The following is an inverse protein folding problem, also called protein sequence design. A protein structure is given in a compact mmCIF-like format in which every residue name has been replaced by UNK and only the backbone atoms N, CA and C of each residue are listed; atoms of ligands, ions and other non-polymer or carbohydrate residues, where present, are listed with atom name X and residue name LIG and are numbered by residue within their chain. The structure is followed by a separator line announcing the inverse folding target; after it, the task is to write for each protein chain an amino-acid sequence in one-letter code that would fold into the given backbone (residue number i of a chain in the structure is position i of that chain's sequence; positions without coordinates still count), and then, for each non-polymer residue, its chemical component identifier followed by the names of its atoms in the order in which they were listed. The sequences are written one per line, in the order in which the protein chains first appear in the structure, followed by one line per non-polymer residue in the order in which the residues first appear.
data_IF_808131980510
#
_entry.id   IF_808131980510
#
_cell.length_a   1.000
_cell.length_b   1.000
_cell.length_c   1.000
_cell.angle_alpha   90.00
_cell.angle_beta   90.00
_cell.angle_gamma   90.00
#
_symmetry.space_group_name_H-M   'P 1'
#
loop_
_entity.id
_entity.type
_entity.pdbx_description
1 polymer ?
#
# COMPACT_ATOMS: atom_id res chain seq x y z
N UNK A 1 -25.05 -10.66 31.80
CA UNK A 1 -25.17 -11.22 30.73
C UNK A 1 -26.07 -10.09 29.93
N UNK A 2 -27.19 -9.76 30.30
CA UNK A 2 -27.71 -8.41 29.75
C UNK A 2 -26.53 -7.49 29.40
N UNK A 3 -25.69 -6.91 30.43
CA UNK A 3 -24.51 -5.51 29.77
C UNK A 3 -23.37 -6.27 28.75
N UNK A 4 -23.61 -7.39 29.11
CA UNK A 4 -22.83 -8.19 28.20
C UNK A 4 -22.70 -8.31 26.57
N UNK A 5 -24.35 -8.57 26.36
CA UNK A 5 -24.46 -8.45 25.32
C UNK A 5 -25.75 -6.74 24.51
N UNK A 6 -25.48 -5.81 25.66
CA UNK A 6 -25.38 -4.13 25.39
C UNK A 6 -24.04 -3.71 24.85
N UNK A 7 -22.78 -4.51 25.40
CA UNK A 7 -21.83 -4.23 24.49
C UNK A 7 -21.08 -4.76 23.77
N UNK A 8 -21.79 -5.78 23.61
CA UNK A 8 -21.26 -6.78 22.19
C UNK A 8 -22.42 -6.30 20.94
N UNK A 9 -23.34 -5.73 21.37
CA UNK A 9 -24.40 -4.70 20.08
C UNK A 9 -24.09 -3.63 20.01
N UNK A 10 -23.19 -2.68 20.91
CA UNK A 10 -22.52 -1.68 20.84
C UNK A 10 -21.79 -1.59 20.60
N UNK A 11 -20.62 -2.29 20.15
CA UNK A 11 -19.24 -2.79 19.39
C UNK A 11 -19.82 -3.28 17.81
N UNK A 12 -20.47 -4.31 17.71
CA UNK A 12 -21.44 -4.22 16.19
C UNK A 12 -22.25 -3.45 15.44
N UNK A 13 -22.51 -2.17 16.72
CA UNK A 13 -23.15 -0.98 15.70
C UNK A 13 -22.07 0.20 15.06
N UNK A 14 -21.13 0.10 16.35
CA UNK A 14 -19.89 1.20 15.75
C UNK A 14 -19.12 0.30 14.84
N UNK A 15 -18.97 -1.05 14.20
CA UNK A 15 -18.28 -1.60 13.23
C UNK A 15 -19.36 -1.65 12.17
N UNK A 16 -20.75 -0.67 12.18
CA UNK A 16 -21.46 -0.57 10.95
C UNK A 16 -21.44 1.08 9.88
N UNK A 17 -20.34 1.83 10.95
CA UNK A 17 -20.02 3.55 10.70
C UNK A 17 -19.21 3.34 10.27
N UNK A 18 -18.40 2.55 9.68
CA UNK A 18 -17.07 2.67 9.46
C UNK A 18 -16.90 2.96 7.09
N UNK A 19 -17.41 3.70 7.25
CA UNK A 19 -17.35 4.40 5.85
C UNK A 19 -16.17 3.74 5.03
N UNK A 20 -15.72 2.67 4.63
CA UNK A 20 -14.50 2.56 4.26
C UNK A 20 -15.30 2.30 2.16
N UNK A 21 -14.13 3.67 1.73
CA UNK A 21 -14.34 3.73 0.17
C UNK A 21 -13.70 2.63 -0.38
N UNK A 22 -14.25 1.79 -2.00
CA UNK A 22 -14.54 0.35 -2.18
C UNK A 22 -12.94 0.40 -2.95
N UNK A 23 -12.50 -0.48 -3.16
CA UNK A 23 -11.01 -0.91 -4.17
C UNK A 23 -11.51 -1.61 -5.50
N UNK A 24 -11.40 -1.54 -6.00
CA UNK A 24 -11.11 -2.47 -7.74
C UNK A 24 -10.34 -3.17 -7.48
N UNK A 25 -9.12 -3.41 -6.58
CA UNK A 25 -8.18 -3.93 -6.39
C UNK A 25 -8.09 -5.16 -5.28
N UNK A 26 -8.54 -4.89 -4.00
CA UNK A 26 -8.67 -5.53 -3.07
C UNK A 26 -10.11 -5.70 -2.48
N UNK A 27 -10.52 -7.36 -2.42
CA UNK A 27 -11.49 -7.82 -2.09
C UNK A 27 -11.93 -7.26 -0.47
N UNK A 28 -13.28 -6.99 0.03
CA UNK A 28 -13.70 -6.36 1.03
C UNK A 28 -13.31 -7.85 1.98
N UNK A 29 -12.62 -9.00 2.51
CA UNK A 29 -12.38 -10.06 2.70
C UNK A 29 -11.21 -10.17 3.11
N UNK A 30 -10.38 -9.46 2.26
CA UNK A 30 -9.24 -9.33 2.26
C UNK A 30 -8.56 -8.13 3.40
N UNK A 31 -9.52 -6.93 3.67
CA UNK A 31 -9.29 -6.25 4.74
C UNK A 31 -8.74 -7.31 5.73
N UNK A 32 -9.17 -7.96 6.16
CA UNK A 32 -9.00 -8.95 7.46
C UNK A 32 -7.29 -9.29 7.56
N UNK A 33 -7.02 -9.26 6.16
CA UNK A 33 -4.94 -9.69 6.42
C UNK A 33 -4.16 -8.35 6.88
N UNK A 34 -4.73 -7.24 5.68
CA UNK A 34 -3.94 -5.84 6.02
C UNK A 34 -4.22 -5.02 7.10
N UNK A 35 -5.83 -5.32 7.27
CA UNK A 35 -6.29 -3.66 8.40
C UNK A 35 -5.42 -4.12 10.08
N UNK A 36 -5.90 -5.60 10.40
CA UNK A 36 -5.03 -5.61 11.71
C UNK A 36 -3.80 -5.61 11.83
N UNK A 37 -2.82 -5.74 10.72
CA UNK A 37 -1.26 -4.98 10.50
C UNK A 37 -1.34 -4.05 10.42
N UNK A 38 -2.16 -2.69 10.17
CA UNK A 38 -2.02 -1.57 10.23
C UNK A 38 -2.22 -1.11 11.79
N UNK A 39 -3.24 -1.37 11.68
CA UNK A 39 -3.39 -0.94 13.45
C UNK A 39 -2.58 -1.54 14.70
N UNK A 40 -1.41 -2.62 14.18
CA UNK A 40 -0.77 -3.05 15.35
C UNK A 40 0.31 -1.88 14.94
N UNK A 41 1.19 -1.88 13.81
CA UNK A 41 2.10 -1.05 13.58
C UNK A 41 2.06 0.80 13.63
N UNK A 42 0.53 0.84 13.68
CA UNK A 42 0.59 2.46 14.61
C UNK A 42 0.24 2.50 15.69
N UNK A 43 -0.86 1.54 16.04
CA UNK A 43 -1.03 1.16 17.68
C UNK A 43 -2.08 2.35 17.72
N UNK A 44 -2.92 2.06 16.74
CA UNK A 44 -4.55 3.29 16.61
C UNK A 44 -5.36 1.85 15.72
N UNK A 45 -6.72 2.36 16.38
CA UNK A 45 -7.89 1.52 15.48
C UNK A 45 -8.08 2.56 14.16
N UNK A 46 -7.84 1.74 12.90
CA UNK A 46 -8.54 2.17 11.96
C UNK A 46 -10.13 2.70 11.75
N UNK A 47 -10.22 4.37 11.73
CA UNK A 47 -11.43 4.69 11.76
C UNK A 47 -12.62 4.72 10.16
N UNK A 48 -11.68 4.76 8.85
CA UNK A 48 -11.74 5.77 7.79
C UNK A 48 -10.54 5.00 6.94
N UNK A 49 -11.25 4.22 5.64
CA UNK A 49 -10.23 3.96 4.35
C UNK A 49 -10.83 5.37 3.44
N UNK A 50 -10.28 6.33 2.86
CA UNK A 50 -10.59 7.32 1.89
C UNK A 50 -10.25 7.23 0.18
N UNK A 51 -10.34 6.43 -0.75
CA UNK A 51 -9.47 6.71 -1.68
C UNK A 51 -9.83 8.55 -1.97
N UNK A 52 -8.31 8.14 -2.49
CA UNK A 52 -7.23 9.19 -2.79
C UNK A 52 -6.88 9.34 -4.29
N UNK A 53 -6.96 8.53 -4.92
CA UNK A 53 -6.38 8.33 -6.53
C UNK A 53 -6.87 6.77 -7.11
N UNK A 54 -7.19 7.02 -8.23
CA UNK A 54 -6.89 5.81 -8.97
C UNK A 54 -6.50 6.11 -10.39
N UNK A 55 -5.50 4.74 -10.86
CA UNK A 55 -4.94 5.43 -11.84
C UNK A 55 -5.16 5.14 -13.45
N UNK A 56 -6.93 4.08 -13.68
CA UNK A 56 -7.30 4.27 -14.27
C UNK A 56 -8.12 5.33 -14.51
N UNK A 57 -9.09 5.88 -13.53
CA UNK A 57 -9.83 7.49 -13.44
C UNK A 57 -9.04 8.30 -13.52
N UNK A 58 -7.77 8.66 -12.76
CA UNK A 58 -6.96 9.89 -12.53
C UNK A 58 -6.33 10.52 -13.26
N UNK A 59 -5.63 9.52 -14.61
CA UNK A 59 -4.45 9.50 -15.26
C UNK A 59 -3.70 8.68 -14.30
N UNK A 60 -2.63 8.03 -15.58
CA UNK A 60 -0.98 7.32 -14.86
C UNK A 60 -0.15 7.94 -14.85
N UNK A 61 0.16 9.33 -14.95
CA UNK A 61 1.21 10.13 -15.00
C UNK A 61 1.84 10.24 -13.21
N UNK A 62 2.74 10.83 -13.01
CA UNK A 62 2.91 10.71 -11.64
C UNK A 62 2.71 12.34 -11.29
N UNK A 63 2.50 13.10 -12.24
CA UNK A 63 1.69 14.62 -11.49
C UNK A 63 0.39 14.63 -11.05
N UNK A 64 -0.55 13.51 -11.86
CA UNK A 64 -2.26 13.04 -11.44
C UNK A 64 -1.85 12.32 -9.73
N UNK A 65 -0.98 11.47 -9.70
CA UNK A 65 -0.48 11.08 -7.97
C UNK A 65 -0.65 11.97 -7.12
N UNK A 66 0.84 12.98 -7.32
CA UNK A 66 1.37 13.61 -6.36
C UNK A 66 0.61 14.73 -6.38
N UNK A 67 -0.91 15.26 -7.45
CA UNK A 67 -1.61 16.36 -6.80
C UNK A 67 -2.75 15.80 -6.11
N UNK A 68 -2.51 14.71 -6.00
CA UNK A 68 -4.01 13.82 -5.16
C UNK A 68 -3.23 13.20 -3.57
N UNK A 69 -1.93 12.84 -3.81
CA UNK A 69 -1.54 12.14 -2.80
C UNK A 69 -0.22 12.94 -1.38
N UNK A 70 0.18 13.96 -2.29
CA UNK A 70 1.45 14.21 -1.23
C UNK A 70 1.12 15.19 -0.29
N UNK A 71 1.88 15.37 0.57
CA UNK A 71 1.45 15.65 1.89
C UNK A 71 0.73 14.53 2.84
N UNK A 72 0.35 13.60 2.40
CA UNK A 72 -1.17 13.28 3.22
C UNK A 72 -0.12 12.06 3.79
N UNK A 73 -0.47 11.87 5.29
CA UNK A 73 0.23 10.42 5.45
C UNK A 73 -0.58 9.06 5.78
N UNK A 74 0.13 8.41 6.19
CA UNK A 74 -0.67 7.12 6.06
C UNK A 74 -1.56 6.62 5.19
N UNK A 75 -0.90 5.98 4.05
CA UNK A 75 -1.52 5.69 2.92
C UNK A 75 -1.24 3.87 2.47
N UNK A 76 -2.06 3.80 2.27
CA UNK A 76 -2.50 2.19 1.61
C UNK A 76 -2.54 2.91 0.04
N UNK A 77 -1.56 1.57 -0.61
CA UNK A 77 -1.10 1.76 -2.11
C UNK A 77 -1.51 0.28 -2.39
N UNK A 78 -2.30 0.60 -3.52
CA UNK A 78 -2.98 -1.46 -4.02
C UNK A 78 -2.43 -1.29 -5.49
N UNK A 79 -1.76 -2.26 -5.82
CA UNK A 79 -1.52 -2.48 -7.38
C UNK A 79 -1.65 -4.02 -8.43
N UNK A 80 -2.27 -3.68 -9.07
CA UNK A 80 -2.68 -4.81 -9.92
C UNK A 80 -1.83 -4.79 -11.63
N UNK A 81 -0.83 -6.05 -11.31
CA UNK A 81 0.17 -6.11 -12.37
C UNK A 81 -0.89 -6.24 -13.83
N UNK A 82 0.00 -6.43 -14.86
CA UNK A 82 -0.85 -6.95 -16.00
C UNK A 82 -1.06 -8.77 -16.07
N UNK A 83 0.05 -9.07 -15.26
CA UNK A 83 -0.07 -10.75 -14.73
C UNK A 83 -1.59 -11.24 -14.12
N UNK A 84 -1.93 -9.92 -13.43
CA UNK A 84 -2.94 -10.60 -12.28
C UNK A 84 -3.12 -10.56 -11.60
N UNK A 85 -1.67 -10.04 -10.96
CA UNK A 85 -0.79 -10.22 -9.66
C UNK A 85 -1.35 -8.77 -8.63
N UNK A 86 -1.90 -8.86 -7.63
CA UNK A 86 -2.22 -7.90 -6.64
C UNK A 86 -1.55 -7.73 -5.51
N UNK A 87 -0.90 -7.09 -5.18
CA UNK A 87 0.22 -6.64 -4.32
C UNK A 87 -0.11 -4.86 -3.66
N UNK A 88 0.70 -4.84 -2.50
CA UNK A 88 0.75 -2.99 -2.54
C UNK A 88 1.61 -3.08 -1.07
N UNK A 89 1.43 -1.62 -0.27
CA UNK A 89 2.44 -1.32 0.29
C UNK A 89 1.58 -0.65 1.16
N UNK A 90 1.69 -0.14 2.77
CA UNK A 90 1.31 0.78 3.66
C UNK A 90 3.00 1.09 3.79
N UNK A 91 2.63 2.87 3.97
CA UNK A 91 3.29 3.79 4.95
C UNK A 91 2.72 5.22 5.71
N UNK A 92 3.11 5.14 6.82
CA UNK A 92 2.38 6.51 7.34
C UNK A 92 3.45 7.53 7.04
N UNK A 93 4.96 7.43 6.39
CA UNK A 93 5.24 8.49 5.31
C UNK A 93 4.51 9.19 4.22
N UNK A 94 4.47 10.69 4.61
CA UNK A 94 3.31 11.58 3.48
C UNK A 94 4.03 11.11 2.41
N UNK A 95 3.91 11.28 1.06
CA UNK A 95 4.56 11.21 -0.14
C UNK A 95 4.70 13.19 -0.22
N UNK A 96 6.30 13.05 -1.48
CA UNK A 96 6.47 14.27 -1.69
C UNK A 96 7.12 14.41 -3.24
N UNK A 97 7.21 15.21 -4.25
CA UNK A 97 7.88 15.27 -4.97
C UNK A 97 9.66 16.02 -5.26
N UNK A 98 10.43 15.59 -3.65
CA UNK A 98 11.28 16.08 -3.31
C UNK A 98 12.79 15.45 -4.23
N UNK A 99 12.69 14.18 -4.48
CA UNK A 99 13.55 13.35 -5.22
C UNK A 99 14.49 12.95 -4.23
N UNK A 100 14.09 12.39 -2.98
CA UNK A 100 15.22 11.66 -1.67
C UNK A 100 14.43 10.51 -1.40
N UNK A 101 15.66 10.08 -0.81
CA UNK A 101 15.25 8.23 0.16
C UNK A 101 14.62 8.41 1.38
N UNK A 102 13.73 7.99 2.02
CA UNK A 102 13.54 8.07 3.25
C UNK A 102 13.34 6.58 3.79
N UNK A 103 13.80 6.74 5.27
CA UNK A 103 13.92 5.63 5.78
C UNK A 103 12.39 5.68 7.12
N UNK A 104 12.24 4.42 7.42
CA UNK A 104 11.71 4.59 8.39
C UNK A 104 11.80 4.39 9.44
N UNK A 105 12.40 5.00 10.35
CA UNK A 105 13.05 3.95 11.97
C UNK A 105 11.87 3.51 12.69
N UNK A 106 10.70 3.72 12.83
CA UNK A 106 10.14 3.12 13.56
C UNK A 106 9.34 1.75 13.04
N UNK A 107 9.81 1.75 11.40
CA UNK A 107 9.46 0.21 10.80
C UNK A 107 7.97 -0.19 10.68
N UNK A 108 7.21 0.91 10.25
CA UNK A 108 5.84 0.92 10.04
C UNK A 108 5.69 0.65 8.63
N UNK A 109 6.12 1.01 8.11
CA UNK A 109 6.48 0.90 6.27
C UNK A 109 6.69 -1.17 6.11
N UNK A 110 5.50 -1.25 5.77
CA UNK A 110 5.28 -2.33 4.78
C UNK A 110 4.92 -2.95 3.27
N UNK A 111 5.21 -3.82 2.80
CA UNK A 111 4.84 -4.41 1.67
C UNK A 111 4.32 -5.76 1.73
N UNK A 112 3.36 -5.88 1.16
CA UNK A 112 2.16 -7.23 1.06
C UNK A 112 2.07 -8.19 -0.38
N UNK A 113 1.37 -9.10 -0.25
CA UNK A 113 1.24 -9.54 -1.58
C UNK A 113 -0.59 -10.17 -1.35
N UNK A 114 -1.63 -9.77 -1.83
CA UNK A 114 -2.53 -9.93 -1.92
C UNK A 114 -3.02 -11.53 -1.82
N UNK A 115 -2.58 -11.96 -2.87
CA UNK A 115 -2.84 -13.04 -3.25
C UNK A 115 -2.21 -14.41 -2.76
N UNK A 116 -0.94 -13.92 -2.35
CA UNK A 116 -0.20 -15.21 -1.46
C UNK A 116 -0.53 -14.90 -0.32
N UNK A 117 -1.46 -13.73 0.26
CA UNK A 117 -1.91 -13.21 1.47
C UNK A 117 -0.55 -13.41 2.65
N UNK A 118 0.23 -12.71 2.36
CA UNK A 118 1.52 -12.52 3.08
C UNK A 118 2.15 -11.24 3.43
N UNK A 119 2.62 -10.60 4.22
CA UNK A 119 3.51 -9.48 4.48
C UNK A 119 5.00 -9.29 4.59
N UNK A 120 5.45 -8.37 4.02
CA UNK A 120 7.07 -8.17 4.31
C UNK A 120 7.36 -7.19 4.89
N UNK A 121 7.95 -7.15 6.26
CA UNK A 121 8.53 -5.99 6.78
C UNK A 121 10.02 -5.27 6.06
N UNK A 122 10.13 -4.38 6.57
CA UNK A 122 11.75 -3.65 6.39
C UNK A 122 12.45 -4.85 7.23
N UNK A 123 13.72 -4.56 6.62
CA UNK A 123 15.04 -5.87 6.81
C UNK A 123 15.57 -5.50 8.32
N UNK A 124 15.53 -3.81 8.45
CA UNK A 124 15.95 -3.49 9.71
C UNK A 124 15.80 -1.87 9.19
N UNK A 125 15.78 -0.57 10.40
CA UNK A 125 15.58 0.61 10.42
C UNK A 125 16.81 1.79 9.82
N UNK A 126 17.45 1.31 9.00
CA UNK A 126 18.65 1.62 8.13
C UNK A 126 17.98 1.36 6.52
N UNK A 127 17.04 0.37 6.41
CA UNK A 127 16.80 0.27 4.90
C UNK A 127 16.02 1.76 4.62
N UNK A 128 15.71 1.84 2.93
CA UNK A 128 15.22 2.80 2.57
C UNK A 128 13.25 2.45 2.23
N UNK A 129 12.97 3.08 3.36
CA UNK A 129 11.38 2.53 2.98
C UNK A 129 10.34 3.04 2.06
N UNK A 130 10.56 4.14 1.69
CA UNK A 130 10.42 4.78 0.41
C UNK A 130 10.93 5.92 0.14
N UNK A 131 10.81 5.86 -1.76
CA UNK A 131 11.18 6.89 -2.56
C UNK A 131 10.62 7.68 -2.64
N UNK A 132 10.57 8.99 -3.30
CA UNK A 132 9.86 10.29 -3.19
C UNK A 132 10.34 11.36 -4.58
N UNK A 133 10.01 11.21 -6.01
CA UNK A 133 10.51 11.62 -7.00
C UNK A 133 9.36 12.17 -7.66
N UNK A 134 9.28 13.04 -8.51
CA UNK A 134 8.61 14.06 -9.32
C UNK A 134 8.13 13.30 -10.54
N UNK A 135 9.27 12.34 -11.07
CA UNK A 135 8.40 11.47 -12.45
C UNK A 135 8.20 10.12 -11.88
N UNK A 136 7.88 10.01 -10.66
CA UNK A 136 7.67 8.42 -10.41
C UNK A 136 6.18 8.64 -9.70
N UNK A 137 5.54 7.48 -9.17
CA UNK A 137 4.20 7.53 -8.14
C UNK A 137 4.51 6.79 -7.56
N UNK A 138 4.11 6.10 -6.48
CA UNK A 138 4.40 5.50 -5.46
C UNK A 138 5.36 4.93 -5.37
N UNK A 139 6.98 4.44 -4.88
CA UNK A 139 7.36 3.97 -4.68
C UNK A 139 7.79 2.90 -3.38
N UNK A 140 8.38 1.98 -2.87
CA UNK A 140 8.89 1.43 -1.82
C UNK A 140 9.80 0.68 -1.92
N UNK A 141 11.14 0.81 -1.13
CA UNK A 141 12.22 0.34 -0.62
C UNK A 141 13.80 0.63 -1.62
N UNK A 142 14.42 0.61 -1.46
CA UNK A 142 15.69 1.22 -2.65
C UNK A 142 15.97 0.90 -3.41
N UNK A 143 15.70 -0.12 -4.29
CA UNK A 143 15.81 -1.17 -5.16
C UNK A 143 14.34 -1.23 -5.77
N UNK A 144 13.39 -0.47 -5.74
CA UNK A 144 11.96 -0.23 -6.03
C UNK A 144 11.48 -2.16 -5.62
N UNK A 145 10.95 -2.57 -4.40
CA UNK A 145 10.06 -3.64 -4.07
C UNK A 145 8.93 -3.75 -4.53
N UNK A 146 8.62 -1.80 -4.74
CA UNK A 146 7.05 -1.49 -5.46
C UNK A 146 7.99 -0.41 -6.27
N UNK A 147 7.99 -0.13 -7.46
CA UNK A 147 8.42 1.23 -7.99
C UNK A 147 7.42 1.60 -9.08
N UNK A 148 6.81 2.43 -9.21
CA UNK A 148 6.13 2.94 -10.35
C UNK A 148 6.22 3.85 -10.66
N UNK A 149 6.92 3.82 -12.01
CA UNK A 149 7.26 5.22 -12.56
C UNK A 149 6.60 5.37 -13.86
N UNK A 150 7.01 7.09 -14.44
CA UNK A 150 5.87 7.53 -15.68
C UNK A 150 4.61 7.21 -15.84
N UNK A 151 4.20 6.53 -16.70
CA UNK A 151 2.43 6.18 -16.77
C UNK A 151 2.75 4.22 -17.26
N UNK A 152 2.24 4.01 -15.91
CA UNK A 152 2.88 2.33 -15.73
C UNK A 152 1.30 1.76 -16.40
N UNK A 153 0.30 2.24 -16.81
CA UNK A 153 -1.30 2.09 -17.79
C UNK A 153 -0.61 1.75 -18.73
N UNK A 154 0.34 3.06 -19.48
CA UNK A 154 0.17 2.75 -20.93
C UNK A 154 1.86 1.85 -21.29
N UNK A 155 2.74 1.73 -20.43
CA UNK A 155 4.11 1.55 -20.57
C UNK A 155 4.29 0.79 -19.41
N UNK A 156 5.41 -0.18 -19.69
CA UNK A 156 6.04 -1.02 -18.38
C UNK A 156 6.62 -0.52 -17.87
N UNK A 157 6.49 0.12 -16.66
CA UNK A 157 7.00 0.99 -15.51
C UNK A 157 6.41 0.64 -14.59
N UNK A 158 6.47 -0.34 -14.04
CA UNK A 158 5.82 -1.23 -12.98
C UNK A 158 7.25 -2.12 -12.53
N UNK A 159 7.93 -1.79 -11.58
CA UNK A 159 8.69 -2.76 -11.24
C UNK A 159 8.56 -3.40 -10.00
N UNK A 160 8.82 -4.68 -9.43
CA UNK A 160 8.86 -5.55 -8.26
C UNK A 160 10.07 -6.30 -7.97
N UNK A 161 11.00 -5.82 -6.89
CA UNK A 161 12.30 -6.38 -7.01
C UNK A 161 12.01 -6.95 -5.24
N UNK A 162 13.26 -7.11 -4.60
CA UNK A 162 13.54 -7.80 -3.47
C UNK A 162 14.44 -7.13 -2.69
N UNK A 163 14.08 -5.88 -2.30
CA UNK A 163 15.48 -4.94 -1.62
C UNK A 163 15.21 -4.25 -0.34
N UNK A 164 14.58 -4.05 -0.07
CA UNK A 164 14.61 -3.15 1.52
C UNK A 164 13.69 -4.06 2.26
N UNK A 165 12.95 -4.69 1.67
CA UNK A 165 12.19 -5.86 2.21
C UNK A 165 12.19 -7.34 2.51
N UNK A 166 12.37 -8.12 3.37
CA UNK A 166 12.51 -9.30 4.01
C UNK A 166 11.37 -10.47 3.99
N UNK A 167 11.38 -11.26 2.28
CA UNK A 167 11.03 -11.73 1.72
C UNK A 167 11.36 -13.50 1.90
N UNK A 168 11.97 -13.55 2.90
CA UNK A 168 12.45 -14.82 3.28
C UNK A 168 12.98 -15.48 1.96
N UNK A 169 14.17 -16.48 2.32
CA UNK A 169 14.59 -17.79 1.19
C UNK A 169 13.38 -18.14 0.26
N UNK A 170 13.79 -18.29 -0.53
CA UNK A 170 12.78 -18.91 -1.23
C UNK A 170 11.49 -18.32 -1.88
N UNK A 171 10.74 -17.34 -1.24
CA UNK A 171 9.73 -16.47 -1.80
C UNK A 171 9.82 -15.71 -2.97
N UNK A 172 9.27 -15.67 -4.08
CA UNK A 172 9.24 -15.03 -5.28
C UNK A 172 8.68 -13.83 -4.62
N UNK A 173 9.17 -12.59 -6.16
CA UNK A 173 8.77 -10.85 -5.67
C UNK A 173 7.27 -10.79 -5.63
N UNK A 174 7.02 -9.74 -5.45
CA UNK A 174 5.65 -9.43 -4.80
C UNK A 174 4.68 -10.09 -6.43
N UNK A 175 5.10 -9.78 -7.68
CA UNK A 175 4.55 -10.30 -8.50
C UNK A 175 4.47 -11.29 -9.58
N UNK A 176 5.66 -12.61 -8.61
CA UNK A 176 6.16 -13.72 -8.64
C UNK A 176 6.99 -14.29 -9.83
N UNK A 177 7.10 -12.83 -10.67
CA UNK A 177 8.51 -13.44 -11.47
C UNK A 177 9.65 -13.40 -10.99
N UNK A 178 10.65 -14.16 -11.55
CA UNK A 178 11.85 -14.35 -10.65
C UNK A 178 13.13 -13.76 -11.57
N UNK A 179 12.46 -12.55 -12.01
CA UNK A 179 13.56 -11.47 -12.84
C UNK A 179 12.60 -10.53 -12.46
N UNK A 180 13.43 -8.75 -12.02
CA UNK A 180 12.77 -7.76 -12.32
C UNK A 180 12.25 -6.85 -13.59
N UNK A 181 11.14 -7.54 -13.30
CA UNK A 181 10.88 -7.71 -14.79
C UNK A 181 9.99 -6.31 -14.98
N UNK A 182 10.26 -5.32 -16.28
CA UNK A 182 9.32 -3.95 -16.67
C UNK A 182 7.90 -4.94 -16.89
N UNK A 183 6.66 -4.61 -16.08
CA UNK A 183 5.53 -4.92 -16.17
C UNK A 183 4.38 -3.60 -16.21
N UNK A 184 3.20 -3.70 -17.03
CA UNK A 184 2.22 -3.04 -16.45
C UNK A 184 1.73 -3.03 -15.57
N UNK A 185 0.78 -1.75 -15.35
CA UNK A 185 -0.34 -2.00 -14.29
C UNK A 185 -1.55 -1.96 -15.15
N UNK A 186 -2.47 -2.92 -14.89
CA UNK A 186 -4.08 -2.94 -14.99
C UNK A 186 -4.55 -1.81 -14.34
N UNK A 187 -4.12 -1.48 -13.06
CA UNK A 187 -4.54 -0.21 -12.32
C UNK A 187 -3.86 -0.21 -10.78
N UNK A 188 -4.05 1.12 -10.43
CA UNK A 188 -3.27 1.13 -9.08
C UNK A 188 -3.98 2.24 -8.35
N UNK A 189 -4.41 2.14 -6.97
CA UNK A 189 -5.16 2.52 -6.25
C UNK A 189 -4.77 3.09 -5.15
N UNK A 190 -4.48 4.66 -4.53
CA UNK A 190 -4.06 4.98 -2.81
C UNK A 190 -5.22 5.42 -2.47
N UNK A 191 -4.95 4.73 -0.91
CA UNK A 191 -6.03 5.45 0.10
C UNK A 191 -5.30 5.96 1.34
N UNK A 192 -6.21 6.70 1.66
CA UNK A 192 -5.75 7.22 3.05
C UNK A 192 -6.69 6.49 4.20
N UNK A 193 -5.34 5.67 5.11
CA UNK A 193 -5.62 5.65 6.12
C UNK A 193 -6.19 6.28 6.99
N UNK A 194 -7.22 6.53 8.01
CA UNK A 194 -7.70 7.57 9.25
C UNK A 194 -7.83 6.73 9.71
N UNK A 195 -7.32 7.39 11.36
CA UNK A 195 -7.23 6.61 12.69
C UNK A 195 -9.02 7.74 13.57
N UNK A 196 -8.89 7.10 14.86
CA UNK A 196 -9.90 7.23 15.92
C UNK A 196 -8.36 8.23 16.68
#
# INVERSE_FOLDING_TARGET
EIKKNEEINNEIINLKDVNFDKSVIMKESEKSIIFPEIEEKMNKRIKKMKKLYQATIDGGEPINFHNKCDNIPNTLVLVQSEGHRRFGGFTPIPWTSEGIFIKDPEMKTFVFSLDNKKIYYLKNKECIAVWHDNKSGPCFGWGFDIGIEGDPIKEKKLYTNQSSFDYKKGNHSLSEYENPLKLKALDYEVFQIIFY
#
